data_IF_177080380875
#
_entry.id   IF_177080380875
#
_cell.length_a   1.000
_cell.length_b   1.000
_cell.length_c   1.000
_cell.angle_alpha   90.00
_cell.angle_beta   90.00
_cell.angle_gamma   90.00
#
_symmetry.space_group_name_H-M   'P 1'
#
loop_
_entity.id
_entity.type
_entity.pdbx_description
1 polymer ?
#
# COMPACT_ATOMS: atom_id res chain seq x y z
N UNK A 1 4.95 -10.28 50.34
CA UNK A 1 5.30 -9.62 51.33
C UNK A 1 6.24 -8.48 50.40
N UNK A 2 6.44 -6.96 50.35
CA UNK A 2 5.59 -6.15 51.58
C UNK A 2 5.21 -4.89 50.60
N UNK A 3 3.63 -4.29 51.12
CA UNK A 3 3.18 -3.31 50.86
C UNK A 3 3.85 -2.31 51.88
N UNK A 4 4.06 -0.76 51.20
CA UNK A 4 3.81 0.39 51.82
C UNK A 4 3.75 1.61 50.67
N UNK A 5 2.83 2.24 50.17
CA UNK A 5 2.20 3.06 51.26
C UNK A 5 2.78 4.98 51.28
N UNK A 6 2.65 6.13 50.75
CA UNK A 6 1.54 6.60 50.71
C UNK A 6 1.37 7.94 50.44
N UNK A 7 0.58 8.61 50.09
CA UNK A 7 0.51 9.92 49.49
C UNK A 7 0.17 11.10 50.52
N UNK A 8 -0.61 12.17 50.41
CA UNK A 8 -0.99 12.75 49.24
C UNK A 8 -0.74 14.47 50.03
N UNK A 9 -1.18 15.74 49.33
CA UNK A 9 -1.70 16.70 49.80
C UNK A 9 -0.79 17.54 49.94
N UNK A 10 -1.28 19.04 48.58
CA UNK A 10 -1.70 20.33 49.72
C UNK A 10 -2.23 21.44 47.82
N UNK A 11 -3.48 21.67 48.05
CA UNK A 11 -4.09 22.37 47.90
C UNK A 11 -3.81 24.14 48.28
N UNK A 12 -3.14 24.77 47.64
CA UNK A 12 -3.32 26.53 48.24
C UNK A 12 -3.86 27.84 46.73
N UNK A 13 -5.07 28.10 47.12
CA UNK A 13 -6.07 29.06 46.45
C UNK A 13 -5.79 30.73 46.92
N UNK A 14 -6.09 31.59 45.96
CA UNK A 14 -6.76 32.76 46.03
C UNK A 14 -5.39 33.86 45.69
N UNK A 15 -5.49 34.91 44.61
CA UNK A 15 -6.69 35.50 44.48
C UNK A 15 -6.38 36.72 43.96
N UNK A 16 -6.71 37.34 42.46
CA UNK A 16 -6.97 38.66 42.24
C UNK A 16 -6.52 39.63 42.06
N UNK A 17 -6.00 40.56 41.07
CA UNK A 17 -6.02 41.79 41.31
C UNK A 17 -6.62 42.45 39.89
N UNK A 18 -7.72 43.14 39.72
CA UNK A 18 -8.05 43.95 38.67
C UNK A 18 -7.17 45.36 38.89
N UNK A 19 -6.58 45.54 37.60
CA UNK A 19 -6.44 47.26 37.04
C UNK A 19 -7.09 47.42 35.73
N UNK A 20 -8.10 48.39 35.75
CA UNK A 20 -8.22 48.76 34.49
C UNK A 20 -7.73 50.06 34.05
N UNK A 21 -7.23 49.96 33.20
CA UNK A 21 -6.81 51.44 32.27
C UNK A 21 -7.16 51.36 31.02
N UNK A 22 -8.36 52.73 30.57
CA UNK A 22 -8.98 52.78 29.59
C UNK A 22 -7.84 53.70 28.78
N UNK A 23 -7.94 53.44 27.30
CA UNK A 23 -6.55 53.77 26.62
C UNK A 23 -7.98 53.89 24.57
N UNK A 24 -8.67 54.68 24.67
CA UNK A 24 -8.88 55.46 22.97
C UNK A 24 -8.65 55.48 21.95
N UNK A 25 -7.67 54.42 21.19
CA UNK A 25 -7.21 54.53 20.13
C UNK A 25 -7.79 54.26 19.29
N UNK A 26 -8.47 55.36 18.04
CA UNK A 26 -8.66 54.92 17.02
C UNK A 26 -7.54 54.56 15.96
N UNK A 27 -6.99 53.14 15.27
CA UNK A 27 -6.35 53.05 14.67
C UNK A 27 -6.80 51.82 13.81
N UNK A 28 -6.68 52.05 12.19
CA UNK A 28 -7.47 51.39 10.95
C UNK A 28 -6.90 49.73 11.18
N UNK A 29 -7.73 48.80 11.90
CA UNK A 29 -7.24 47.26 11.62
C UNK A 29 -6.86 47.23 10.26
N UNK A 30 -5.95 46.40 9.99
CA UNK A 30 -6.07 45.51 8.47
C UNK A 30 -7.14 44.87 8.14
N UNK A 31 -7.70 44.83 7.11
CA UNK A 31 -8.81 44.12 6.19
C UNK A 31 -8.44 42.50 7.19
N UNK A 32 -9.65 41.92 7.28
CA UNK A 32 -10.21 40.33 7.79
C UNK A 32 -9.79 39.76 6.27
N UNK A 33 -9.60 38.53 5.93
CA UNK A 33 -9.34 37.88 5.09
C UNK A 33 -10.62 37.39 4.80
N UNK A 34 -11.09 37.42 3.52
CA UNK A 34 -12.78 36.93 3.47
C UNK A 34 -12.51 35.19 3.68
N UNK A 35 -13.77 35.16 4.56
CA UNK A 35 -13.91 33.76 5.06
C UNK A 35 -14.11 32.74 3.79
N UNK A 36 -12.86 32.33 2.83
CA UNK A 36 -13.03 30.92 1.40
C UNK A 36 -14.86 30.46 1.62
N UNK A 37 -14.93 30.30 0.49
CA UNK A 37 -16.66 29.39 0.21
C UNK A 37 -15.79 28.16 1.39
N UNK A 38 -17.31 28.33 2.11
CA UNK A 38 -17.79 27.08 3.35
C UNK A 38 -17.74 25.71 2.08
N UNK A 39 -17.30 24.97 2.96
CA UNK A 39 -17.10 23.34 2.50
C UNK A 39 -18.52 22.97 2.04
N UNK A 40 -18.62 22.47 0.97
CA UNK A 40 -19.99 22.61 0.40
C UNK A 40 -20.46 21.14 0.95
N UNK A 41 -21.79 20.77 0.86
CA UNK A 41 -22.14 19.88 1.94
C UNK A 41 -21.27 18.09 1.28
N UNK A 42 -20.69 17.86 2.38
CA UNK A 42 -20.06 16.31 1.79
C UNK A 42 -20.92 15.06 1.25
N UNK A 43 -21.00 14.75 0.19
CA UNK A 43 -21.64 13.79 -0.18
C UNK A 43 -21.94 12.74 0.96
N UNK A 44 -22.74 12.58 1.04
CA UNK A 44 -23.20 10.75 1.90
C UNK A 44 -22.74 9.74 1.12
N UNK A 45 -23.16 10.05 0.07
CA UNK A 45 -22.49 8.60 -0.97
C UNK A 45 -21.09 8.45 -0.82
N UNK A 46 -21.12 7.44 -1.01
CA UNK A 46 -19.69 6.67 -0.91
C UNK A 46 -19.22 6.86 -2.18
N UNK A 47 -18.13 7.09 -2.22
CA UNK A 47 -17.63 7.76 -3.66
C UNK A 47 -16.99 6.34 -4.14
N UNK A 48 -17.46 6.26 -5.66
CA UNK A 48 -16.80 4.88 -6.55
C UNK A 48 -15.67 4.60 -6.35
N UNK A 49 -15.01 3.43 -6.35
CA UNK A 49 -13.77 2.83 -6.74
C UNK A 49 -13.17 3.15 -8.08
N UNK A 50 -12.08 3.67 -8.09
CA UNK A 50 -11.34 4.42 -9.72
C UNK A 50 -11.79 2.89 -10.77
N UNK A 51 -11.78 2.69 -11.76
CA UNK A 51 -11.86 2.25 -12.57
C UNK A 51 -10.45 1.76 -12.50
N UNK A 52 -9.81 0.88 -13.43
CA UNK A 52 -8.64 0.51 -13.54
C UNK A 52 -7.49 1.58 -14.80
N UNK A 53 -8.82 2.16 -15.61
CA UNK A 53 -8.19 3.17 -16.20
C UNK A 53 -8.09 4.18 -15.44
N UNK A 54 -8.81 4.42 -14.56
CA UNK A 54 -8.28 5.74 -13.52
C UNK A 54 -7.31 5.15 -12.63
N UNK A 55 -6.82 4.43 -12.51
CA UNK A 55 -6.10 3.62 -11.27
C UNK A 55 -4.61 3.64 -11.97
N UNK A 56 -4.71 3.23 -13.45
CA UNK A 56 -3.33 3.62 -13.61
C UNK A 56 -3.03 4.88 -14.72
N UNK A 57 -3.50 5.50 -14.40
CA UNK A 57 -3.37 7.38 -14.41
C UNK A 57 -3.06 7.90 -13.52
N UNK A 58 -3.53 7.72 -12.46
CA UNK A 58 -3.11 7.62 -11.03
C UNK A 58 -1.77 7.60 -10.84
N UNK A 59 -1.24 6.18 -10.92
CA UNK A 59 0.32 5.29 -10.71
C UNK A 59 0.76 5.78 -11.76
N UNK A 60 0.69 6.30 -12.90
CA UNK A 60 1.42 7.22 -14.04
C UNK A 60 1.82 8.34 -13.43
N UNK A 61 0.65 9.09 -13.35
CA UNK A 61 0.93 10.57 -12.69
C UNK A 61 1.98 10.89 -11.79
N UNK A 62 1.71 9.88 -10.81
CA UNK A 62 2.68 9.98 -9.38
C UNK A 62 4.14 9.60 -10.05
N UNK A 63 4.21 8.36 -11.11
CA UNK A 63 6.03 8.16 -11.65
C UNK A 63 6.37 9.04 -11.88
N UNK A 64 5.88 10.16 -12.92
CA UNK A 64 5.87 11.48 -13.44
C UNK A 64 5.88 12.15 -12.94
N UNK A 65 5.40 12.66 -11.78
CA UNK A 65 5.90 13.43 -10.69
C UNK A 65 7.35 13.04 -9.93
N UNK A 66 7.48 11.62 -9.49
CA UNK A 66 9.00 11.41 -8.58
C UNK A 66 9.80 11.39 -10.06
N UNK A 67 10.10 11.18 -11.22
CA UNK A 67 10.69 11.00 -11.64
C UNK A 67 11.40 12.64 -12.50
N UNK A 68 10.07 13.62 -12.24
CA UNK A 68 10.65 15.04 -12.48
C UNK A 68 11.62 15.30 -11.39
N UNK A 69 10.86 15.28 -9.86
CA UNK A 69 11.97 15.23 -8.58
C UNK A 69 12.85 14.66 -8.53
N UNK A 70 13.17 13.80 -8.76
CA UNK A 70 14.59 13.28 -9.32
C UNK A 70 15.50 13.60 -10.05
N UNK A 71 15.05 14.32 -11.40
CA UNK A 71 15.75 14.73 -12.14
C UNK A 71 16.50 16.37 -11.38
N UNK A 72 15.44 16.72 -10.70
CA UNK A 72 15.76 18.10 -10.31
C UNK A 72 16.77 17.57 -9.09
N UNK A 73 16.80 16.98 -8.93
CA UNK A 73 17.98 16.38 -7.88
C UNK A 73 18.99 15.57 -8.33
N UNK A 74 19.27 15.27 -9.97
CA UNK A 74 20.35 15.22 -10.31
C UNK A 74 20.69 13.48 -10.45
N UNK A 75 19.00 12.79 -9.92
CA UNK A 75 19.62 11.46 -10.41
C UNK A 75 18.29 11.24 -11.54
N UNK A 76 18.58 9.93 -12.04
CA UNK A 76 17.60 9.31 -13.35
C UNK A 76 16.92 8.40 -12.52
N UNK A 77 15.55 8.74 -12.79
CA UNK A 77 14.23 7.57 -12.53
C UNK A 77 13.53 7.55 -13.88
N UNK A 78 13.17 6.59 -14.12
CA UNK A 78 12.47 6.39 -15.19
C UNK A 78 10.84 5.78 -15.11
N UNK A 79 9.77 6.40 -15.93
CA UNK A 79 8.38 6.22 -15.51
C UNK A 79 8.56 4.73 -16.03
N UNK A 80 8.08 4.23 -15.25
CA UNK A 80 7.35 2.60 -15.35
C UNK A 80 6.20 2.55 -15.49
N UNK A 81 5.28 1.25 -15.97
CA UNK A 81 4.33 1.24 -15.71
C UNK A 81 3.81 0.14 -14.86
N UNK A 82 2.58 0.30 -13.80
CA UNK A 82 2.50 -0.34 -13.08
C UNK A 82 2.61 -2.08 -13.19
N UNK A 83 2.70 -2.47 -12.32
CA UNK A 83 2.84 -4.48 -12.66
C UNK A 83 1.74 -4.36 -12.85
N UNK A 84 1.47 -5.95 -14.20
CA UNK A 84 0.66 -6.75 -14.19
C UNK A 84 -0.42 -7.02 -12.76
N UNK A 85 -1.96 -7.13 -13.01
CA UNK A 85 -2.75 -7.08 -11.86
C UNK A 85 -2.30 -8.15 -11.87
N UNK A 86 -2.57 -8.37 -9.67
CA UNK A 86 -2.38 -9.89 -8.93
C UNK A 86 -2.84 -11.42 -9.81
N UNK A 87 -1.73 -11.82 -9.81
CA UNK A 87 -2.29 -13.09 -10.01
C UNK A 87 -3.10 -14.20 -8.54
N UNK A 88 -4.29 -14.41 -9.24
CA UNK A 88 -5.06 -15.39 -8.17
C UNK A 88 -4.04 -15.74 -7.47
N UNK A 89 -4.70 -15.83 -6.11
CA UNK A 89 -4.12 -16.15 -5.01
C UNK A 89 -4.69 -17.26 -4.35
N UNK A 90 -3.92 -17.75 -3.70
CA UNK A 90 -4.10 -19.18 -2.66
C UNK A 90 -4.00 -19.13 -1.15
N UNK A 91 -4.12 -17.68 -0.18
CA UNK A 91 -3.86 -17.73 0.73
C UNK A 91 -3.90 -18.46 1.90
N UNK A 92 -4.82 -20.18 1.87
CA UNK A 92 -5.06 -21.12 2.83
C UNK A 92 -4.62 -22.31 2.16
N UNK A 93 -4.15 -22.44 1.10
CA UNK A 93 -3.98 -23.80 0.10
C UNK A 93 -4.80 -23.65 -1.20
N UNK A 94 -3.51 -24.02 -1.84
CA UNK A 94 -4.18 -24.54 -3.34
C UNK A 94 -5.45 -24.99 -3.49
N UNK A 95 -6.50 -24.96 -3.74
CA UNK A 95 -7.88 -25.65 -3.27
C UNK A 95 -8.62 -25.79 -5.03
N UNK A 96 -7.66 -26.08 -6.12
CA UNK A 96 -8.10 -25.84 -7.67
C UNK A 96 -7.40 -26.70 -8.31
N UNK A 97 -7.36 -28.14 -8.34
CA UNK A 97 -6.79 -29.13 -8.93
C UNK A 97 -6.95 -28.82 -10.30
N UNK A 98 -7.23 -28.42 -11.59
CA UNK A 98 -6.99 -28.24 -12.76
C UNK A 98 -5.84 -26.78 -12.68
N UNK A 99 -6.31 -25.61 -11.96
CA UNK A 99 -5.39 -24.71 -11.91
C UNK A 99 -4.19 -25.35 -11.60
N UNK A 100 -4.23 -25.88 -10.20
CA UNK A 100 -2.41 -26.49 -9.92
C UNK A 100 -2.11 -27.64 -11.18
N UNK A 101 -2.68 -28.62 -11.52
CA UNK A 101 -2.10 -29.02 -12.73
C UNK A 101 -0.80 -28.15 -13.89
N UNK A 102 -1.68 -27.19 -14.10
CA UNK A 102 -0.68 -25.85 -15.40
C UNK A 102 0.13 -24.76 -13.90
N UNK A 103 -0.44 -24.64 -12.92
CA UNK A 103 0.49 -23.41 -12.51
C UNK A 103 1.39 -23.61 -11.28
N UNK A 104 1.37 -25.51 -10.89
CA UNK A 104 1.69 -26.21 -9.38
C UNK A 104 1.72 -25.04 -8.37
N UNK A 105 2.12 -24.45 -7.43
CA UNK A 105 2.21 -23.21 -6.82
C UNK A 105 2.62 -22.05 -7.23
N UNK A 106 2.91 -21.82 -8.15
CA UNK A 106 3.22 -20.43 -8.99
C UNK A 106 4.65 -20.27 -9.29
N UNK A 107 5.64 -20.97 -9.04
CA UNK A 107 7.21 -21.07 -9.30
C UNK A 107 7.51 -20.74 -10.62
N UNK A 108 6.93 -20.68 -11.66
CA UNK A 108 7.51 -20.06 -12.82
C UNK A 108 6.99 -18.82 -12.64
N UNK A 109 5.98 -18.16 -12.15
CA UNK A 109 5.47 -17.23 -12.11
C UNK A 109 6.28 -16.17 -11.55
N UNK A 110 6.15 -16.86 -10.58
CA UNK A 110 7.36 -15.95 -9.14
C UNK A 110 8.63 -15.57 -10.09
N UNK A 111 9.82 -16.64 -10.59
CA UNK A 111 10.69 -16.44 -11.41
C UNK A 111 10.32 -14.94 -12.34
N UNK A 112 9.20 -15.41 -13.54
CA UNK A 112 9.01 -14.25 -14.31
C UNK A 112 8.67 -13.12 -13.58
N UNK A 113 8.05 -12.51 -12.24
CA UNK A 113 7.96 -11.72 -11.60
C UNK A 113 8.96 -10.95 -10.91
N UNK A 114 10.59 -12.07 -10.58
CA UNK A 114 12.17 -12.04 -10.32
C UNK A 114 12.28 -10.85 -11.44
N UNK A 115 12.37 -11.58 -12.57
CA UNK A 115 13.13 -11.52 -14.24
C UNK A 115 12.89 -10.19 -14.14
N UNK A 116 10.99 -9.48 -14.00
CA UNK A 116 10.35 -8.71 -14.20
C UNK A 116 11.47 -7.26 -13.37
N UNK A 117 11.29 -7.95 -11.87
CA UNK A 117 11.85 -7.15 -11.10
C UNK A 117 13.38 -6.74 -11.34
N UNK A 118 14.27 -7.74 -11.78
CA UNK A 118 15.55 -8.00 -12.13
C UNK A 118 15.67 -6.50 -13.47
N UNK A 119 14.98 -6.81 -14.53
CA UNK A 119 14.73 -5.90 -15.57
C UNK A 119 14.43 -4.41 -15.48
N UNK A 120 13.56 -4.57 -13.87
CA UNK A 120 13.37 -2.91 -14.05
C UNK A 120 14.37 -1.92 -14.38
N UNK A 121 14.34 -0.78 -15.19
CA UNK A 121 15.38 0.06 -15.45
C UNK A 121 15.95 0.78 -13.90
N UNK A 122 14.97 1.09 -12.70
CA UNK A 122 15.16 2.16 -11.43
C UNK A 122 15.96 1.16 -11.10
N UNK A 123 16.06 -0.32 -10.89
CA UNK A 123 16.34 -1.30 -10.24
C UNK A 123 17.67 -1.51 -10.39
N UNK A 124 17.95 -1.34 -11.77
CA UNK A 124 19.50 -1.40 -12.36
C UNK A 124 19.75 -0.65 -12.61
N UNK A 125 19.89 1.19 -12.62
CA UNK A 125 20.10 1.68 -12.09
C UNK A 125 20.56 2.00 -10.76
N UNK A 126 19.79 1.93 -9.41
CA UNK A 126 20.26 1.67 -8.26
C UNK A 126 21.38 0.83 -7.37
N UNK A 127 21.35 -0.46 -8.92
CA UNK A 127 22.19 -1.52 -8.09
C UNK A 127 23.79 -1.11 -9.10
N UNK A 128 23.69 0.02 -9.91
CA UNK A 128 25.04 0.27 -10.37
C UNK A 128 25.76 1.17 -10.10
N UNK A 129 24.87 1.98 -8.76
CA UNK A 129 25.55 2.91 -8.23
C UNK A 129 26.32 2.79 -7.49
N UNK A 130 27.46 3.35 -7.08
CA UNK A 130 28.36 3.34 -5.85
C UNK A 130 27.57 3.48 -4.25
N UNK A 131 28.14 2.85 -3.21
CA UNK A 131 27.47 2.84 -2.09
C UNK A 131 26.93 4.14 -1.44
N UNK A 132 27.82 5.43 -1.59
CA UNK A 132 27.83 6.62 -1.45
C UNK A 132 26.13 7.20 -2.09
N UNK A 133 26.52 7.34 -3.38
CA UNK A 133 25.56 8.10 -4.99
C UNK A 133 24.15 7.08 -4.92
N UNK A 134 23.92 5.37 -4.39
CA UNK A 134 23.19 4.89 -3.76
C UNK A 134 22.48 5.63 -2.35
N UNK A 135 23.15 5.77 -1.32
CA UNK A 135 22.46 6.37 -0.44
C UNK A 135 21.30 8.01 -0.41
N UNK A 136 22.66 8.39 -1.46
CA UNK A 136 22.51 10.04 -2.07
C UNK A 136 20.41 10.11 -2.92
N UNK A 137 20.76 8.76 -3.55
CA UNK A 137 19.46 8.63 -4.43
C UNK A 137 18.40 7.75 -3.95
N UNK A 138 18.75 7.22 -2.81
CA UNK A 138 17.36 6.70 -1.77
C UNK A 138 17.03 7.74 -0.71
N UNK A 139 18.42 8.91 -0.42
CA UNK A 139 17.26 10.05 0.41
C UNK A 139 16.59 11.07 -0.53
N UNK A 140 16.92 10.84 -1.78
CA UNK A 140 16.20 11.97 -2.60
C UNK A 140 14.61 11.34 -3.04
N UNK A 141 14.61 10.17 -2.52
CA UNK A 141 13.72 9.56 -3.52
C UNK A 141 12.62 9.40 -2.11
N UNK A 142 13.14 8.97 -1.23
CA UNK A 142 12.24 8.52 0.16
C UNK A 142 12.77 9.33 1.38
N UNK A 143 13.03 10.50 1.66
CA UNK A 143 13.69 11.03 2.61
C UNK A 143 14.95 10.33 3.35
N UNK A 144 15.73 11.97 4.18
CA UNK A 144 16.65 10.79 5.15
C UNK A 144 16.31 9.96 6.39
N UNK A 145 15.11 10.01 6.58
CA UNK A 145 14.77 9.46 7.85
C UNK A 145 12.84 9.22 7.36
N UNK A 146 12.73 8.07 7.99
CA UNK A 146 11.18 7.84 7.90
C UNK A 146 10.51 8.50 8.98
N UNK A 147 10.66 9.90 9.19
CA UNK A 147 10.00 10.52 10.13
C UNK A 147 8.76 11.39 9.87
N UNK A 148 7.86 11.87 10.71
CA UNK A 148 6.81 12.88 10.08
C UNK A 148 5.33 12.40 9.72
N UNK A 149 5.19 11.04 9.17
CA UNK A 149 4.04 9.95 8.80
C UNK A 149 4.64 8.64 9.65
N UNK A 150 2.73 8.79 10.13
CA UNK A 150 2.65 7.25 10.96
C UNK A 150 1.48 7.37 11.02
N UNK A 151 1.33 5.60 10.71
CA UNK A 151 0.19 5.16 10.57
C UNK A 151 -0.39 3.42 10.96
N UNK A 152 -1.33 3.41 10.94
CA UNK A 152 -1.19 1.42 12.14
C UNK A 152 -1.96 1.18 11.37
N UNK A 153 -1.72 -0.43 11.21
CA UNK A 153 -2.07 -1.22 9.94
C UNK A 153 -3.29 -1.67 10.77
N UNK A 154 -4.26 -2.36 10.09
CA UNK A 154 -5.34 -3.46 10.69
C UNK A 154 -5.17 -4.34 11.80
N UNK A 155 -3.66 -5.03 11.00
CA UNK A 155 -2.95 -5.87 11.74
C UNK A 155 -2.01 -5.62 13.12
N UNK A 156 -2.25 -3.83 13.22
CA UNK A 156 -1.51 -3.52 14.30
C UNK A 156 -0.23 -2.90 14.14
N UNK A 157 0.88 -3.38 13.17
CA UNK A 157 1.65 -2.37 12.99
C UNK A 157 1.93 -1.41 12.85
N UNK A 158 2.54 -0.83 13.25
CA UNK A 158 2.98 0.61 12.74
C UNK A 158 4.11 0.89 11.85
N UNK A 159 3.31 2.10 10.36
CA UNK A 159 4.00 1.92 9.42
C UNK A 159 4.74 3.93 9.05
N UNK A 160 5.72 4.16 9.26
CA UNK A 160 6.55 5.41 9.18
C UNK A 160 6.91 6.03 7.83
N UNK A 161 6.67 7.10 7.48
CA UNK A 161 7.63 7.17 6.22
C UNK A 161 8.09 8.91 6.48
N UNK A 162 8.67 9.20 5.56
CA UNK A 162 9.44 10.77 5.75
C UNK A 162 8.21 11.42 5.13
N UNK A 163 8.13 12.55 5.64
CA UNK A 163 7.50 13.81 4.78
C UNK A 163 8.26 14.81 3.54
N UNK A 164 9.22 14.17 3.70
CA UNK A 164 10.30 14.78 2.39
C UNK A 164 10.47 13.74 1.52
N UNK A 165 11.68 13.82 0.30
CA UNK A 165 11.63 12.78 -0.38
C UNK A 165 10.59 13.45 -2.05
N UNK A 166 11.33 12.73 -2.85
CA UNK A 166 10.38 12.99 -4.19
C UNK A 166 9.17 11.77 -3.87
N UNK A 167 9.16 10.70 -3.24
CA UNK A 167 7.51 10.00 -3.14
C UNK A 167 6.99 10.77 -2.21
N UNK A 168 7.23 11.44 -1.29
CA UNK A 168 6.17 12.52 -0.62
C UNK A 168 6.19 13.92 -1.02
N UNK A 169 6.85 14.29 -1.76
CA UNK A 169 6.43 15.06 -3.12
C UNK A 169 5.42 15.52 -3.99
N UNK A 170 5.78 14.29 -4.68
CA UNK A 170 4.42 13.61 -5.80
C UNK A 170 3.40 12.92 -4.92
N UNK A 171 3.19 12.76 -3.58
CA UNK A 171 1.96 12.19 -2.99
C UNK A 171 1.31 13.46 -3.17
N UNK A 172 1.90 14.21 -2.31
CA UNK A 172 1.54 15.43 -1.52
C UNK A 172 1.05 16.29 -2.75
N UNK A 173 1.45 16.33 -4.30
CA UNK A 173 1.04 17.15 -5.26
C UNK A 173 0.24 16.44 -5.74
N UNK A 174 -0.26 15.12 -5.72
CA UNK A 174 -1.24 14.29 -6.63
C UNK A 174 -2.60 14.49 -5.71
N UNK A 175 -2.39 13.98 -4.35
CA UNK A 175 -3.44 13.89 -3.24
C UNK A 175 -3.42 14.73 -2.34
N UNK A 176 -2.68 15.75 -2.31
CA UNK A 176 -3.18 17.63 -1.28
C UNK A 176 -2.68 16.50 0.38
N UNK A 177 -3.85 16.21 0.93
CA UNK A 177 -3.31 15.83 2.27
C UNK A 177 -2.10 14.58 2.19
N UNK A 178 -0.90 14.55 2.30
CA UNK A 178 -0.29 13.94 2.56
C UNK A 178 -0.23 12.73 3.88
N UNK A 179 -0.74 13.32 4.96
CA UNK A 179 -1.14 12.23 6.02
C UNK A 179 -2.32 11.42 5.94
N UNK A 180 -3.54 12.06 5.29
CA UNK A 180 -4.37 11.83 4.92
C UNK A 180 -4.14 10.51 4.22
N UNK A 181 -3.38 10.54 3.07
CA UNK A 181 -3.44 9.65 1.96
C UNK A 181 -2.50 8.96 2.50
N UNK A 182 -1.10 8.86 3.14
CA UNK A 182 -0.67 8.01 3.91
C UNK A 182 -1.09 7.05 5.08
N UNK A 183 -2.45 7.81 5.64
CA UNK A 183 -2.64 6.55 6.59
C UNK A 183 -3.64 6.40 5.65
N UNK A 184 -4.72 6.40 5.18
CA UNK A 184 -5.67 5.44 4.16
C UNK A 184 -4.78 4.56 3.13
N UNK A 185 -3.85 4.97 2.99
CA UNK A 185 -3.06 3.75 1.69
C UNK A 185 -2.32 2.60 2.66
N UNK A 186 -1.89 3.50 3.90
CA UNK A 186 -1.52 2.12 4.81
C UNK A 186 -2.50 0.98 5.11
N UNK A 187 -3.70 1.73 5.90
CA UNK A 187 -5.01 1.12 6.27
C UNK A 187 -5.49 0.32 4.96
N UNK A 188 -5.33 0.44 4.35
CA UNK A 188 -6.54 -0.13 2.57
C UNK A 188 -5.41 -1.24 2.26
N UNK A 189 -3.83 -0.97 1.94
CA UNK A 189 -3.40 -2.06 1.52
C UNK A 189 -3.10 -3.06 2.26
N UNK A 190 -3.72 -3.27 3.95
CA UNK A 190 -3.00 -4.12 5.02
C UNK A 190 -5.26 -4.65 5.48
N UNK A 191 -5.84 -4.11 4.21
CA UNK A 191 -7.10 -4.83 4.73
C UNK A 191 -6.95 -6.53 4.28
N UNK A 192 -6.49 -7.24 3.26
CA UNK A 192 -5.94 -8.75 2.96
C UNK A 192 -5.41 -9.34 3.94
N UNK A 193 -4.20 -8.90 4.20
CA UNK A 193 -3.30 -9.48 5.53
C UNK A 193 -4.35 -9.64 6.73
N UNK A 194 -4.80 -8.64 7.20
CA UNK A 194 -5.64 -8.64 8.11
C UNK A 194 -6.94 -9.74 8.86
N UNK A 195 -7.54 -9.58 7.08
CA UNK A 195 -8.81 -10.77 7.14
C UNK A 195 -7.91 -12.10 7.05
N UNK A 196 -6.98 -12.51 6.47
CA UNK A 196 -6.13 -13.82 6.28
C UNK A 196 -5.68 -14.04 7.83
N UNK A 197 -5.25 -13.33 8.37
CA UNK A 197 -4.81 -13.25 10.04
C UNK A 197 -6.22 -13.75 11.15
N UNK A 198 -7.32 -13.54 10.75
CA UNK A 198 -8.48 -13.66 11.12
C UNK A 198 -8.98 -15.32 11.01
N UNK A 199 -8.66 -15.27 9.43
CA UNK A 199 -9.05 -16.89 9.48
C UNK A 199 -8.31 -17.61 9.82
N UNK A 200 -6.84 -17.56 9.85
CA UNK A 200 -5.80 -18.23 10.09
C UNK A 200 -5.84 -18.54 12.08
N UNK A 201 -6.11 -18.07 12.43
CA UNK A 201 -6.78 -17.74 13.80
C UNK A 201 -7.76 -18.39 14.28
N UNK A 202 -9.23 -18.79 13.13
CA UNK A 202 -10.44 -19.27 13.38
C UNK A 202 -10.48 -20.72 13.76
N UNK A 203 -10.70 -21.53 15.24
CA UNK A 203 -10.48 -23.16 15.31
C UNK A 203 -11.45 -23.70 14.27
N UNK A 204 -12.23 -23.07 13.70
CA UNK A 204 -12.77 -23.94 12.71
C UNK A 204 -11.85 -24.29 11.52
N UNK A 205 -11.11 -23.18 10.88
CA UNK A 205 -9.64 -23.39 9.88
C UNK A 205 -8.58 -24.14 10.46
N UNK A 206 -8.25 -24.12 11.47
CA UNK A 206 -7.41 -25.05 12.34
C UNK A 206 -7.57 -26.24 12.42
N UNK A 207 -9.28 -26.52 12.59
CA UNK A 207 -9.39 -28.38 12.68
C UNK A 207 -9.39 -28.55 10.92
N UNK A 208 -10.04 -27.68 10.11
CA UNK A 208 -10.16 -27.94 8.80
C UNK A 208 -9.01 -28.44 8.31
N UNK A 209 -7.40 -27.17 9.05
CA UNK A 209 -6.10 -28.09 8.49
C UNK A 209 -5.79 -29.21 8.87
N UNK A 210 -5.95 -29.32 10.09
CA UNK A 210 -6.08 -31.19 10.64
C UNK A 210 -6.64 -32.68 9.59
N UNK A 211 -7.82 -32.21 9.19
CA UNK A 211 -8.23 -32.83 8.70
C UNK A 211 -7.58 -33.27 7.04
N UNK A 212 -7.06 -32.36 6.31
CA UNK A 212 -6.08 -31.33 5.59
C UNK A 212 -5.09 -32.12 5.47
N UNK A 213 -4.23 -31.99 6.43
CA UNK A 213 -3.05 -32.59 6.82
C UNK A 213 -3.07 -34.04 6.81
N UNK A 214 -4.04 -34.73 7.24
CA UNK A 214 -4.25 -36.12 7.44
C UNK A 214 -4.62 -37.18 6.22
N UNK A 215 -5.31 -36.34 5.25
CA UNK A 215 -5.18 -36.59 3.90
C UNK A 215 -4.11 -36.29 3.00
N UNK A 216 -2.72 -35.49 3.19
CA UNK A 216 -1.84 -34.76 2.89
C UNK A 216 -0.82 -36.62 3.49
N UNK A 217 -1.10 -36.70 4.71
CA UNK A 217 -0.27 -37.86 4.80
C UNK A 217 -0.52 -39.03 4.43
N UNK A 218 -1.77 -39.18 3.99
CA UNK A 218 -2.46 -40.48 3.70
C UNK A 218 -1.57 -40.30 1.86
N UNK A 219 -1.48 -39.80 1.81
CA UNK A 219 -1.07 -39.48 0.21
C UNK A 219 0.36 -39.08 0.17
N UNK A 220 1.30 -39.81 1.36
CA UNK A 220 2.96 -39.65 1.16
C UNK A 220 3.56 -38.57 1.20
N UNK A 221 2.73 -37.56 1.85
CA UNK A 221 3.04 -35.91 2.23
C UNK A 221 2.64 -35.27 3.38
N UNK A 222 3.92 -35.54 4.33
CA UNK A 222 3.92 -35.51 5.63
C UNK A 222 4.00 -33.94 6.28
N UNK A 223 2.80 -33.04 5.28
CA UNK A 223 3.00 -31.78 5.89
C UNK A 223 1.98 -31.33 6.74
N UNK A 224 2.09 -30.85 8.13
CA UNK A 224 1.14 -30.10 8.63
C UNK A 224 0.58 -29.42 8.01
N UNK A 225 0.50 -28.20 7.82
CA UNK A 225 -0.02 -26.94 6.79
C UNK A 225 -0.20 -26.90 5.52
N UNK A 226 -0.68 -26.20 5.06
CA UNK A 226 -0.72 -25.47 3.64
C UNK A 226 0.87 -24.89 3.57
N UNK A 227 0.41 -24.22 4.06
CA UNK A 227 2.01 -22.98 4.54
C UNK A 227 3.38 -23.89 4.47
N UNK A 228 3.24 -25.19 5.18
CA UNK A 228 4.48 -25.66 5.15
C UNK A 228 4.33 -26.73 3.74
N UNK A 229 3.34 -27.18 3.19
CA UNK A 229 3.92 -27.54 1.86
C UNK A 229 4.47 -26.95 0.59
N UNK A 230 3.98 -25.68 1.02
CA UNK A 230 4.51 -24.19 0.35
C UNK A 230 5.47 -23.83 0.10
N UNK A 231 6.07 -24.11 1.51
CA UNK A 231 7.62 -23.80 1.95
C UNK A 231 8.22 -24.65 1.18
N UNK A 232 8.35 -26.41 1.60
CA UNK A 232 8.92 -27.26 1.39
C UNK A 232 8.62 -27.18 -0.63
N UNK A 233 7.77 -26.75 -1.47
CA UNK A 233 7.91 -26.56 -2.37
C UNK A 233 8.71 -25.74 -2.97
N UNK A 234 8.78 -24.24 -2.09
CA UNK A 234 9.73 -23.01 -2.58
C UNK A 234 11.56 -23.82 -2.38
N UNK A 235 11.64 -24.76 -1.44
CA UNK A 235 12.70 -25.71 -1.16
C UNK A 235 13.61 -25.56 -2.29
N UNK A 236 12.69 -26.65 -2.82
CA UNK A 236 12.93 -27.42 -4.27
C UNK A 236 13.36 -26.55 -5.06
N UNK A 237 12.81 -25.09 -5.20
CA UNK A 237 13.51 -24.64 -6.47
C UNK A 237 15.10 -23.67 -5.78
N UNK A 238 15.35 -24.06 -4.91
CA UNK A 238 16.48 -23.91 -4.50
C UNK A 238 17.79 -24.91 -4.63
N UNK A 239 17.48 -26.18 -4.89
CA UNK A 239 18.37 -27.52 -4.97
C UNK A 239 18.07 -27.97 -6.13
N UNK A 240 16.69 -27.95 -7.14
CA UNK A 240 16.73 -28.43 -8.17
C UNK A 240 16.40 -27.53 -9.19
N UNK A 241 17.20 -28.20 -10.71
CA UNK A 241 16.93 -27.41 -11.83
C UNK A 241 15.69 -27.07 -12.05
N UNK A 242 15.22 -26.10 -12.61
CA UNK A 242 14.00 -25.40 -12.70
C UNK A 242 12.79 -26.29 -13.01
N UNK A 243 13.31 -26.88 -14.20
CA UNK A 243 11.99 -27.59 -14.83
C UNK A 243 11.60 -28.89 -13.86
N UNK A 244 12.74 -29.21 -13.14
CA UNK A 244 12.09 -30.63 -12.03
C UNK A 244 11.90 -29.13 -11.02
N UNK A 245 12.01 -28.74 -10.29
CA UNK A 245 11.56 -28.42 -9.05
C UNK A 245 9.98 -27.85 -9.97
N UNK A 246 9.53 -27.77 -10.78
CA UNK A 246 8.30 -26.94 -11.53
C UNK A 246 7.19 -28.12 -11.49
N UNK A 247 8.01 -29.59 -12.03
CA UNK A 247 7.31 -30.42 -12.34
C UNK A 247 7.11 -31.18 -10.43
N UNK A 248 8.10 -31.42 -9.49
CA UNK A 248 7.82 -31.59 -8.53
C UNK A 248 6.87 -30.59 -7.59
N UNK A 249 6.68 -29.38 -7.42
CA UNK A 249 6.14 -28.62 -7.26
C UNK A 249 4.44 -28.90 -7.66
N UNK A 250 4.47 -28.79 -8.53
CA UNK A 250 3.22 -29.21 -9.66
C UNK A 250 2.53 -30.73 -9.04
N UNK A 251 3.51 -31.65 -8.75
CA UNK A 251 2.49 -32.82 -8.00
C UNK A 251 2.69 -32.55 -6.87
N UNK A 252 3.70 -31.54 -6.11
CA UNK A 252 2.73 -31.34 -5.04
C UNK A 252 1.19 -30.34 -4.72
N UNK A 253 1.42 -29.85 -5.50
CA UNK A 253 -0.09 -28.45 -5.65
C UNK A 253 -1.10 -29.36 -5.93
N UNK A 254 -0.85 -30.43 -7.00
CA UNK A 254 -2.41 -31.22 -7.23
C UNK A 254 -2.38 -32.22 -5.56
N UNK A 255 -1.59 -32.76 -5.52
CA UNK A 255 -1.93 -33.77 -4.31
C UNK A 255 -2.68 -31.94 -3.22
N UNK A 256 -2.15 -31.40 -2.99
CA UNK A 256 -2.72 -30.11 -1.85
C UNK A 256 -3.74 -30.26 -2.59
N UNK A 257 -4.52 -29.30 -3.59
CA UNK A 257 -5.70 -29.40 -4.08
C UNK A 257 -6.68 -30.36 -4.29
N UNK A 258 -6.52 -31.74 -4.15
CA UNK A 258 -7.27 -32.84 -3.92
C UNK A 258 -7.63 -32.94 -3.04
N UNK A 259 -6.60 -32.65 -1.38
CA UNK A 259 -6.81 -33.06 -0.10
C UNK A 259 -7.68 -31.57 0.14
N UNK A 260 -7.67 -30.39 -0.11
CA UNK A 260 -8.29 -29.48 -0.17
C UNK A 260 -9.44 -29.30 -0.47
N UNK A 261 -9.98 -30.18 -1.46
CA UNK A 261 -11.38 -30.03 -1.96
C UNK A 261 -12.33 -31.73 -1.71
N UNK A 262 -11.16 -32.16 -0.90
CA UNK A 262 -11.70 -33.46 -0.49
C UNK A 262 -11.93 -33.57 1.41
N UNK A 263 -11.82 -32.51 1.27
CA UNK A 263 -11.89 -32.29 2.99
C UNK A 263 -12.68 -31.19 3.22
N UNK A 264 -12.97 -30.37 4.27
CA UNK A 264 -13.66 -29.27 4.56
C UNK A 264 -12.37 -27.67 4.76
N UNK A 265 -11.28 -28.02 4.25
CA UNK A 265 -10.70 -26.97 4.10
C UNK A 265 -10.97 -25.93 3.21
N UNK A 266 -11.22 -26.08 1.63
CA UNK A 266 -11.68 -25.32 1.05
C UNK A 266 -12.92 -24.55 1.44
N UNK A 267 -13.92 -25.47 1.70
CA UNK A 267 -15.23 -24.43 2.34
C UNK A 267 -15.15 -23.92 2.68
N UNK A 268 -14.64 -24.24 4.19
CA UNK A 268 -14.27 -23.90 5.38
C UNK A 268 -13.64 -22.30 5.06
N UNK A 269 -12.63 -22.68 4.43
CA UNK A 269 -11.61 -21.12 4.10
C UNK A 269 -11.87 -20.65 3.28
N UNK A 270 -12.97 -20.52 2.35
CA UNK A 270 -13.90 -19.45 1.94
C UNK A 270 -15.08 -18.71 2.31
N UNK A 271 -15.65 -19.38 2.88
CA UNK A 271 -16.63 -18.74 3.99
C UNK A 271 -16.22 -18.27 4.79
N UNK A 272 -15.09 -18.35 5.86
CA UNK A 272 -14.00 -17.65 6.54
C UNK A 272 -13.98 -16.17 5.87
N UNK A 273 -12.83 -16.70 4.67
CA UNK A 273 -12.65 -15.63 4.04
C UNK A 273 -13.77 -14.20 3.48
N UNK A 274 -14.37 -14.80 3.44
CA UNK A 274 -16.04 -14.01 2.83
C UNK A 274 -16.30 -13.08 4.29
N UNK A 275 -16.46 -14.10 5.14
CA UNK A 275 -17.49 -13.07 6.91
C UNK A 275 -16.15 -12.34 7.21
N UNK A 276 -14.52 -12.51 7.03
CA UNK A 276 -14.02 -11.38 7.84
C UNK A 276 -13.40 -10.77 6.88
N UNK A 277 -13.77 -11.08 5.79
CA UNK A 277 -13.44 -9.85 4.82
C UNK A 277 -14.62 -8.89 4.68
N UNK A 278 -15.81 -9.27 4.66
CA UNK A 278 -16.45 -8.26 5.34
C UNK A 278 -16.90 -7.30 6.31
N UNK A 279 -16.34 -8.04 7.30
CA UNK A 279 -15.88 -7.50 8.94
C UNK A 279 -14.65 -6.36 9.10
N UNK A 280 -13.54 -6.69 7.91
CA UNK A 280 -12.84 -5.94 8.29
C UNK A 280 -13.06 -4.44 7.10
N UNK A 281 -13.81 -4.85 5.73
CA UNK A 281 -14.31 -3.77 5.07
C UNK A 281 -15.17 -2.99 5.93
N UNK A 282 -15.91 -3.57 6.29
CA UNK A 282 -16.77 -2.84 7.60
C UNK A 282 -16.52 -1.84 8.54
N UNK A 283 -15.44 -2.23 8.84
CA UNK A 283 -14.90 -2.00 10.03
C UNK A 283 -13.56 -0.38 9.41
N UNK A 284 -13.53 -0.51 8.20
CA UNK A 284 -11.99 0.31 7.88
C UNK A 284 -13.03 0.96 6.89
N UNK A 285 -14.41 0.91 6.62
CA UNK A 285 -15.32 1.71 5.53
C UNK A 285 -14.64 3.38 5.46
N UNK A 286 -14.06 3.84 6.76
CA UNK A 286 -14.19 5.29 6.57
C UNK A 286 -12.55 5.50 5.53
N UNK A 287 -11.60 4.99 6.03
CA UNK A 287 -10.82 4.68 5.42
C UNK A 287 -10.39 4.32 3.69
N UNK A 288 -11.43 3.56 3.84
CA UNK A 288 -11.74 2.87 2.32
C UNK A 288 -12.76 4.28 1.39
N UNK A 289 -13.55 4.81 1.95
CA UNK A 289 -14.22 5.43 1.14
C UNK A 289 -13.25 6.96 0.73
N UNK A 290 -12.56 7.84 2.09
CA UNK A 290 -11.40 8.50 2.17
C UNK A 290 -10.66 8.64 0.95
N UNK A 291 -9.94 6.86 1.06
CA UNK A 291 -9.12 6.95 -0.31
C UNK A 291 -9.54 6.67 -1.60
N UNK A 292 -10.97 6.22 -1.95
CA UNK A 292 -11.87 6.73 -3.29
C UNK A 292 -12.37 8.39 -3.54
N UNK A 293 -12.14 8.75 -2.38
CA UNK A 293 -12.57 10.39 -2.92
C UNK A 293 -11.44 11.00 -3.24
N UNK A 294 -10.03 10.69 -2.01
CA UNK A 294 -8.94 11.51 -2.28
C UNK A 294 -7.97 10.83 -4.01
N UNK A 295 -8.31 9.79 -4.49
CA UNK A 295 -8.29 9.16 -5.79
C UNK A 295 -8.48 10.07 -7.04
N UNK A 296 -10.36 10.11 -6.50
CA UNK A 296 -11.12 10.72 -8.32
C UNK A 296 -11.02 12.53 -7.52
N UNK A 297 -11.13 12.84 -6.62
CA UNK A 297 -10.36 14.34 -7.07
C UNK A 297 -8.59 14.42 -7.85
N UNK A 298 -7.97 13.22 -7.50
CA UNK A 298 -6.71 13.84 -7.93
C UNK A 298 -6.93 13.71 -9.42
N UNK A 299 -7.98 12.76 -10.07
CA UNK A 299 -7.74 12.22 -11.60
C UNK A 299 -7.64 13.82 -12.30
N UNK A 300 -8.01 14.97 -12.17
CA UNK A 300 -8.23 15.86 -12.84
C UNK A 300 -6.26 16.33 -12.83
N UNK A 301 -5.96 16.20 -12.00
CA UNK A 301 -4.41 16.47 -11.67
C UNK A 301 -3.38 15.82 -12.15
N UNK A 302 -3.70 14.36 -12.12
CA UNK A 302 -3.21 13.36 -13.05
C UNK A 302 -2.96 14.00 -14.36
N UNK A 303 -4.28 13.52 -14.80
CA UNK A 303 -4.32 14.24 -16.58
C UNK A 303 -3.50 15.45 -16.88
N UNK A 304 -3.50 16.52 -16.19
CA UNK A 304 -2.40 17.54 -16.46
C UNK A 304 -1.11 16.99 -16.08
N UNK A 305 -0.76 16.44 -15.10
CA UNK A 305 0.75 15.61 -15.11
C UNK A 305 1.23 15.01 -16.10
N UNK A 306 0.15 13.77 -16.60
CA UNK A 306 0.61 13.11 -17.93
C UNK A 306 0.38 13.58 -19.38
N UNK A 307 -0.38 14.50 -19.49
CA UNK A 307 -0.34 15.19 -20.90
C UNK A 307 0.76 16.43 -21.23
N UNK A 308 1.35 16.23 -22.37
CA UNK A 308 2.67 16.97 -22.90
C UNK A 308 2.63 18.56 -22.37
N UNK A 309 3.60 19.35 -21.85
CA UNK A 309 3.27 20.67 -22.05
C UNK A 309 2.71 21.12 -23.35
N UNK A 310 1.41 22.14 -23.65
CA UNK A 310 0.86 21.96 -24.79
C UNK A 310 2.00 23.26 -25.87
N UNK A 311 2.56 23.27 -26.62
CA UNK A 311 4.09 23.28 -27.83
C UNK A 311 3.09 24.97 -28.29
N UNK A 312 2.20 25.87 -27.83
CA UNK A 312 1.06 26.27 -28.47
C UNK A 312 1.55 27.94 -28.45
N UNK A 313 1.99 27.91 -27.45
CA UNK A 313 1.95 29.20 -26.73
C UNK A 313 3.29 30.08 -26.91
N UNK A 314 3.89 29.11 -27.37
CA UNK A 314 5.90 29.95 -27.95
C UNK A 314 5.70 30.39 -29.40
N UNK A 315 4.72 30.03 -29.93
CA UNK A 315 4.60 30.75 -31.18
C UNK A 315 5.06 31.75 -31.65
N UNK A 316 3.53 32.56 -30.89
CA UNK A 316 3.48 33.96 -31.09
C UNK A 316 4.11 35.03 -30.75
N UNK A 317 5.40 34.95 -29.87
CA UNK A 317 5.84 35.60 -29.39
C UNK A 317 7.43 36.05 -30.25
N UNK A 318 7.29 35.64 -31.64
CA UNK A 318 8.69 35.06 -32.38
C UNK A 318 8.58 36.19 -33.84
N UNK A 319 7.18 36.30 -34.19
CA UNK A 319 6.59 36.96 -35.19
C UNK A 319 6.12 38.77 -35.15
N UNK A 320 6.99 39.44 -34.42
CA UNK A 320 6.88 41.01 -34.55
C UNK A 320 8.41 42.00 -34.47
N UNK A 321 8.57 41.83 -35.60
CA UNK A 321 10.28 42.44 -35.45
C UNK A 321 10.92 42.34 -36.93
N UNK A 322 10.39 43.09 -37.84
CA UNK A 322 10.99 43.90 -38.66
C UNK A 322 9.65 44.34 -40.24
N UNK A 323 9.89 45.91 -39.63
CA UNK A 323 9.35 47.40 -40.41
C UNK A 323 9.87 48.78 -39.78
N UNK A 324 11.10 49.13 -39.94
CA UNK A 324 11.80 50.42 -39.79
C UNK A 324 13.78 50.55 -40.20
#
# INVERSE_FOLDING_TARGET
MRRARGGPVAALAAAVALAALTGCGAGGGPARPDPGPAPGPRSTAAAPEPDAGASRLLARAEQVLISRCMAERGFAYAVTEPPAPERRSFPYGVDDVEWARVNGYGGRAAREDERARAADPNQRWFHRLSARERAAARTALMGASPVGLSARTPTGMTLTASTQGCLAQAQRALYGDLAAWFRVKVVTMNLRPAQEERVRRDPRYTEAVGQWAACMRAAGRPYDSPDASRSAAAALADDLPAQRADAAETALAVTEATCATGTPLSRVSRALDHTYGDEVRALHRDEIDLRRRLQNDALPRAERVVSPPDRSTDATTRSGGSHA
#
